data_IF_571933629923
#
_entry.id   IF_571933629923
#
_cell.length_a   1.000
_cell.length_b   1.000
_cell.length_c   1.000
_cell.angle_alpha   90.00
_cell.angle_beta   90.00
_cell.angle_gamma   90.00
#
_symmetry.space_group_name_H-M   'P 1'
#
loop_
_entity.id
_entity.type
_entity.pdbx_description
1 polymer ?
#
# COMPACT_ATOMS: atom_id res chain seq x y z
N UNK A 1 -33.53 6.77 -89.69
CA UNK A 1 -34.01 8.31 -89.28
C UNK A 1 -34.54 8.22 -87.99
N UNK A 2 -34.35 8.76 -86.46
CA UNK A 2 -35.03 9.03 -85.17
C UNK A 2 -35.67 6.92 -84.97
N UNK A 3 -35.37 7.27 -83.11
CA UNK A 3 -35.39 7.91 -82.58
C UNK A 3 -36.23 7.54 -81.36
N UNK A 4 -35.63 7.37 -80.02
CA UNK A 4 -35.85 7.20 -78.49
C UNK A 4 -37.18 6.92 -77.77
N UNK A 5 -36.72 6.02 -76.91
CA UNK A 5 -38.09 6.17 -76.19
C UNK A 5 -37.82 4.51 -74.71
N UNK A 6 -36.64 4.81 -74.25
CA UNK A 6 -36.37 3.65 -73.24
C UNK A 6 -37.00 4.90 -71.89
N UNK A 7 -38.06 4.00 -71.27
CA UNK A 7 -38.02 4.67 -69.63
C UNK A 7 -39.17 3.88 -69.44
N UNK A 8 -39.09 4.05 -67.76
CA UNK A 8 -39.84 2.93 -67.00
C UNK A 8 -39.06 1.74 -66.52
N UNK A 9 -38.68 1.75 -65.58
CA UNK A 9 -38.47 1.87 -63.95
C UNK A 9 -38.34 0.55 -63.13
N UNK A 10 -37.96 0.66 -61.78
CA UNK A 10 -38.56 -0.24 -60.93
C UNK A 10 -37.30 -1.66 -61.00
N UNK A 11 -36.25 -1.36 -60.15
CA UNK A 11 -35.62 -2.62 -59.24
C UNK A 11 -35.92 -2.48 -58.05
N UNK A 12 -36.49 -3.83 -57.71
CA UNK A 12 -36.77 -4.10 -56.71
C UNK A 12 -35.66 -4.86 -55.70
N UNK A 13 -35.64 -4.19 -54.40
CA UNK A 13 -34.70 -4.99 -53.21
C UNK A 13 -33.65 -5.46 -53.16
N UNK A 14 -32.86 -4.36 -53.23
CA UNK A 14 -31.37 -4.34 -52.60
C UNK A 14 -31.63 -4.48 -50.91
N UNK A 15 -31.79 -5.48 -49.96
CA UNK A 15 -32.13 -5.78 -49.33
C UNK A 15 -30.49 -6.23 -48.27
N UNK A 16 -29.69 -5.04 -48.24
CA UNK A 16 -28.42 -5.06 -46.83
C UNK A 16 -27.73 -4.00 -46.29
N UNK A 17 -29.15 -3.88 -45.49
CA UNK A 17 -29.04 -2.63 -44.46
C UNK A 17 -29.82 -3.30 -42.93
N UNK A 18 -29.91 -4.98 -42.69
CA UNK A 18 -30.55 -5.02 -41.54
C UNK A 18 -29.41 -5.76 -40.58
N UNK A 19 -28.54 -6.15 -41.71
CA UNK A 19 -27.46 -7.30 -40.47
C UNK A 19 -26.92 -6.53 -39.67
N UNK A 20 -25.92 -4.85 -40.20
CA UNK A 20 -25.21 -4.23 -39.87
C UNK A 20 -25.56 -3.10 -38.25
N UNK A 21 -26.85 -3.11 -38.39
CA UNK A 21 -28.02 -2.80 -37.39
C UNK A 21 -27.86 -3.64 -35.63
N UNK A 22 -28.42 -4.51 -35.86
CA UNK A 22 -28.40 -5.52 -35.68
C UNK A 22 -27.37 -6.19 -34.67
N UNK A 23 -26.00 -6.30 -35.21
CA UNK A 23 -24.59 -6.11 -34.84
C UNK A 23 -24.31 -5.17 -33.66
N UNK A 24 -24.70 -4.28 -33.86
CA UNK A 24 -24.55 -2.65 -33.62
C UNK A 24 -25.23 -2.42 -32.74
N UNK A 25 -26.42 -3.20 -32.25
CA UNK A 25 -27.29 -3.64 -30.58
C UNK A 25 -26.82 -4.41 -29.91
N UNK A 26 -26.52 -5.56 -30.26
CA UNK A 26 -26.09 -6.78 -29.68
C UNK A 26 -24.66 -6.27 -28.93
N UNK A 27 -23.46 -5.52 -29.74
CA UNK A 27 -22.57 -4.92 -29.07
C UNK A 27 -22.53 -3.79 -27.79
N UNK A 28 -23.85 -2.60 -28.45
CA UNK A 28 -24.39 -1.63 -27.14
C UNK A 28 -25.02 -2.46 -26.05
N UNK A 29 -26.08 -3.55 -26.77
CA UNK A 29 -26.76 -4.29 -25.50
C UNK A 29 -25.58 -5.09 -24.62
N UNK A 30 -24.26 -5.72 -25.18
CA UNK A 30 -23.24 -6.11 -24.57
C UNK A 30 -22.19 -5.51 -23.52
N UNK A 31 -22.29 -4.15 -23.99
CA UNK A 31 -21.45 -2.82 -23.65
C UNK A 31 -22.35 -2.60 -22.32
N UNK A 32 -23.81 -2.10 -22.40
CA UNK A 32 -24.67 -1.77 -21.24
C UNK A 32 -24.75 -3.07 -19.81
N UNK A 33 -25.33 -4.25 -20.69
CA UNK A 33 -24.99 -5.26 -19.77
C UNK A 33 -23.51 -5.37 -18.85
N UNK A 34 -22.51 -5.39 -19.80
CA UNK A 34 -21.51 -5.23 -19.45
C UNK A 34 -20.85 -4.12 -18.58
N UNK A 35 -21.79 -3.11 -18.19
CA UNK A 35 -21.23 -1.95 -17.91
C UNK A 35 -20.86 -1.76 -16.29
N UNK A 36 -21.95 -2.46 -15.62
CA UNK A 36 -21.81 -2.33 -14.33
C UNK A 36 -20.54 -3.45 -13.49
N UNK A 37 -20.19 -4.65 -14.52
CA UNK A 37 -19.55 -5.25 -14.04
C UNK A 37 -17.88 -4.71 -14.58
N UNK A 38 -17.60 -3.87 -15.02
CA UNK A 38 -16.71 -2.80 -16.00
C UNK A 38 -16.88 -1.81 -14.73
N UNK A 39 -17.94 -1.48 -14.22
CA UNK A 39 -17.11 -0.19 -13.19
C UNK A 39 -17.42 -0.80 -12.07
N UNK A 40 -17.47 -1.94 -11.18
CA UNK A 40 -16.99 -2.37 -10.87
C UNK A 40 -15.36 -3.54 -10.33
N UNK A 41 -15.19 -3.72 -11.86
CA UNK A 41 -13.64 -3.82 -11.81
C UNK A 41 -12.75 -2.64 -11.82
N UNK A 42 -13.42 -1.42 -12.61
CA UNK A 42 -12.42 0.00 -12.43
C UNK A 42 -12.30 0.30 -10.79
N UNK A 43 -13.38 0.46 -10.27
CA UNK A 43 -13.72 0.85 -8.72
C UNK A 43 -12.42 -0.49 -7.67
N UNK A 44 -13.16 -1.29 -7.63
CA UNK A 44 -12.22 -2.48 -7.18
C UNK A 44 -10.81 -2.69 -7.64
N UNK A 45 -10.19 -1.92 -8.75
CA UNK A 45 -8.75 -1.42 -9.23
C UNK A 45 -8.19 -0.52 -7.92
N UNK A 46 -8.95 0.56 -8.50
CA UNK A 46 -8.76 1.61 -8.21
C UNK A 46 -8.74 1.84 -6.42
N UNK A 47 -9.93 1.35 -5.82
CA UNK A 47 -9.94 1.24 -4.14
C UNK A 47 -8.43 0.02 -4.02
N UNK A 48 -8.01 -1.35 -4.50
CA UNK A 48 -7.01 -1.68 -4.15
C UNK A 48 -5.72 -1.13 -4.73
N UNK A 49 -5.60 -0.08 -5.77
CA UNK A 49 -4.65 0.98 -5.62
C UNK A 49 -4.46 1.76 -5.21
N UNK A 50 -5.36 2.27 -3.95
CA UNK A 50 -5.57 3.52 -2.96
C UNK A 50 -5.29 3.31 -1.58
N UNK A 51 -5.64 1.89 -1.81
CA UNK A 51 -6.13 1.62 -0.19
C UNK A 51 -4.81 0.23 0.13
N UNK A 52 -4.88 -0.49 -0.56
CA UNK A 52 -4.25 -1.87 -0.46
C UNK A 52 -2.86 -2.13 -0.86
N UNK A 53 -2.95 -2.13 -1.93
CA UNK A 53 -1.80 -1.80 -2.53
C UNK A 53 -0.81 -0.73 -2.34
N UNK A 54 -0.43 -0.27 -0.79
CA UNK A 54 0.27 0.23 -0.48
C UNK A 54 1.32 -0.59 -0.76
N UNK A 55 2.33 0.27 -1.64
CA UNK A 55 3.93 0.15 -1.87
C UNK A 55 4.73 0.27 -0.13
N UNK A 56 5.44 -0.94 0.11
CA UNK A 56 5.77 -0.77 1.29
C UNK A 56 6.74 0.04 1.14
N UNK A 57 6.31 1.40 1.73
CA UNK A 57 7.46 2.56 1.57
C UNK A 57 8.90 2.48 2.43
N UNK A 58 8.74 0.95 3.20
CA UNK A 58 9.65 1.20 3.97
C UNK A 58 10.35 -0.39 4.28
N UNK A 59 11.35 -0.79 2.85
CA UNK A 59 11.97 -1.89 2.45
C UNK A 59 12.75 -2.06 3.30
N UNK A 60 13.50 -1.52 4.01
CA UNK A 60 15.26 -1.36 4.70
C UNK A 60 15.10 -2.04 6.41
N UNK A 61 14.83 -3.62 6.38
CA UNK A 61 14.71 -4.18 7.23
C UNK A 61 15.66 -4.11 9.18
N UNK A 62 16.93 -3.22 8.21
CA UNK A 62 18.11 -3.16 9.26
C UNK A 62 18.46 -1.30 9.60
N UNK A 63 17.52 -0.48 9.49
CA UNK A 63 17.55 1.12 9.54
C UNK A 63 17.28 0.57 11.08
N UNK A 64 16.46 0.78 11.99
CA UNK A 64 15.90 0.62 13.22
C UNK A 64 16.62 0.46 14.12
N UNK A 65 17.55 -0.77 13.63
CA UNK A 65 18.97 -1.54 14.88
C UNK A 65 19.76 -0.72 14.51
N UNK A 66 20.15 -0.59 13.27
CA UNK A 66 21.04 0.43 12.76
C UNK A 66 21.23 1.70 13.83
N UNK A 67 19.93 2.39 13.32
CA UNK A 67 19.75 3.80 14.07
C UNK A 67 20.11 3.54 15.68
N UNK A 68 19.59 2.44 16.46
CA UNK A 68 19.53 2.25 18.10
C UNK A 68 21.32 2.21 18.25
N UNK A 69 22.00 1.52 17.26
CA UNK A 69 23.59 0.90 17.57
C UNK A 69 24.47 2.39 17.26
N UNK A 70 23.75 3.85 16.87
CA UNK A 70 24.30 4.92 16.61
C UNK A 70 23.89 5.73 17.15
N UNK A 71 23.15 5.10 17.75
CA UNK A 71 22.43 6.20 19.14
C UNK A 71 23.76 5.65 20.64
N UNK A 72 23.84 4.22 20.56
CA UNK A 72 24.46 3.65 21.93
C UNK A 72 25.82 4.06 21.34
N UNK A 73 26.29 4.12 20.30
CA UNK A 73 27.67 4.36 19.61
C UNK A 73 28.24 6.01 19.77
N UNK A 74 27.41 6.68 20.00
CA UNK A 74 27.10 8.60 19.53
C UNK A 74 27.81 8.93 21.20
N UNK A 75 27.54 10.51 21.34
CA UNK A 75 27.84 11.19 22.29
C UNK A 75 26.24 10.81 23.39
N UNK A 76 26.90 10.95 24.54
CA UNK A 76 25.44 10.43 25.13
C UNK A 76 25.01 10.96 25.64
N UNK A 77 24.53 12.40 25.82
CA UNK A 77 23.95 13.00 25.31
C UNK A 77 22.85 12.75 24.70
N UNK A 78 23.22 12.03 23.07
CA UNK A 78 22.13 11.83 21.67
C UNK A 78 21.14 10.99 22.42
N UNK A 79 21.90 9.42 23.27
CA UNK A 79 21.34 8.19 24.28
C UNK A 79 20.14 9.03 24.83
N UNK A 80 20.33 10.14 25.89
CA UNK A 80 19.62 10.46 26.64
C UNK A 80 18.26 11.36 26.34
N UNK A 81 18.68 12.20 25.02
CA UNK A 81 17.54 12.56 24.27
C UNK A 81 16.71 12.25 23.51
N UNK A 82 16.92 11.23 22.69
CA UNK A 82 16.38 10.20 22.24
C UNK A 82 15.31 8.80 22.82
N UNK A 83 16.38 8.76 24.09
CA UNK A 83 15.78 7.01 24.59
C UNK A 83 15.07 7.74 25.91
N UNK A 84 15.37 8.98 26.44
CA UNK A 84 15.14 9.15 27.49
C UNK A 84 16.42 8.50 29.01
N UNK A 85 16.84 7.96 28.50
CA UNK A 85 17.55 7.22 29.36
C UNK A 85 19.40 7.60 28.90
N UNK A 86 20.32 7.20 29.99
CA UNK A 86 21.46 7.15 29.88
C UNK A 86 21.65 5.91 29.05
N UNK A 87 22.97 5.68 28.08
CA UNK A 87 22.94 4.84 27.33
C UNK A 87 23.56 2.90 28.62
N UNK A 88 23.91 3.40 29.82
CA UNK A 88 24.28 1.79 30.61
C UNK A 88 22.93 2.00 30.99
N UNK A 89 22.24 2.91 31.73
CA UNK A 89 20.64 2.50 31.99
C UNK A 89 19.73 1.72 31.44
N UNK A 90 19.62 2.37 29.66
CA UNK A 90 18.95 1.79 28.47
C UNK A 90 19.62 0.14 28.09
N UNK A 91 21.07 -0.10 28.77
CA UNK A 91 21.93 -1.37 27.79
C UNK A 91 20.71 -2.49 29.49
N UNK A 92 21.14 -1.88 30.80
CA UNK A 92 20.90 -2.64 31.92
C UNK A 92 19.39 -2.92 31.84
N UNK A 93 18.18 -1.76 31.54
CA UNK A 93 16.68 -2.38 30.68
C UNK A 93 16.56 -2.88 30.27
N UNK A 94 17.35 -2.95 29.11
CA UNK A 94 17.18 -4.49 28.13
C UNK A 94 17.28 -5.70 28.66
N UNK A 95 18.82 -5.95 29.20
CA UNK A 95 18.80 -7.08 29.78
C UNK A 95 17.76 -7.43 30.71
N UNK A 96 17.44 -6.35 31.47
CA UNK A 96 16.44 -6.58 32.96
C UNK A 96 14.88 -7.47 32.53
N UNK A 97 14.83 -6.35 31.27
CA UNK A 97 13.50 -7.08 30.44
C UNK A 97 13.73 -8.52 29.54
N UNK A 98 15.14 -8.80 29.15
CA UNK A 98 14.75 -10.04 28.43
C UNK A 98 15.15 -11.02 30.01
N UNK A 99 15.54 -10.93 30.99
CA UNK A 99 15.91 -12.05 31.51
C UNK A 99 15.17 -12.08 32.83
N UNK A 100 13.83 -11.05 33.33
CA UNK A 100 13.28 -11.08 33.82
C UNK A 100 11.46 -10.85 33.12
N UNK A 101 11.34 -10.44 32.09
CA UNK A 101 9.92 -10.81 31.61
C UNK A 101 10.29 -11.25 30.35
N UNK A 102 10.80 -12.04 29.75
CA UNK A 102 11.02 -12.83 28.84
C UNK A 102 10.63 -12.41 27.82
N UNK A 103 11.09 -11.20 28.02
CA UNK A 103 11.58 -10.43 26.29
C UNK A 103 12.50 -11.19 25.00
N UNK A 104 11.98 -11.60 23.90
CA UNK A 104 12.40 -12.07 23.12
C UNK A 104 12.82 -11.21 21.61
N UNK A 105 13.80 -11.46 21.06
CA UNK A 105 13.62 -10.46 19.57
C UNK A 105 12.83 -11.84 18.72
N UNK A 106 12.32 -10.67 18.12
CA UNK A 106 11.45 -11.40 16.92
C UNK A 106 12.33 -11.65 15.52
N UNK A 107 11.75 -12.25 14.57
CA UNK A 107 12.63 -12.81 12.89
C UNK A 107 13.09 -11.12 12.50
N UNK A 108 12.31 -10.55 12.72
CA UNK A 108 12.77 -8.98 12.28
C UNK A 108 12.81 -7.58 13.04
N UNK A 109 12.90 -7.94 14.66
CA UNK A 109 13.17 -6.94 15.24
C UNK A 109 14.08 -7.54 16.77
N UNK A 110 14.92 -6.79 16.72
CA UNK A 110 15.60 -6.91 17.68
C UNK A 110 15.25 -6.62 19.17
N UNK A 111 16.03 -7.22 20.31
CA UNK A 111 15.33 -6.78 21.51
C UNK A 111 15.41 -4.91 22.09
N UNK A 112 16.76 -4.45 21.94
CA UNK A 112 17.22 -3.13 21.69
C UNK A 112 16.11 -2.22 21.24
N UNK A 113 15.96 -2.78 19.94
CA UNK A 113 15.03 -2.07 19.17
C UNK A 113 13.30 -2.16 19.51
N UNK A 114 13.57 -2.76 19.80
CA UNK A 114 11.49 -2.65 20.77
C UNK A 114 11.77 -1.96 21.67
N UNK A 115 12.83 -2.29 22.56
CA UNK A 115 12.69 -0.95 23.81
C UNK A 115 12.95 0.33 23.50
N UNK A 116 13.79 0.40 22.33
CA UNK A 116 13.75 1.65 21.77
C UNK A 116 12.60 2.24 20.90
N UNK A 117 11.87 1.66 20.51
CA UNK A 117 10.62 2.03 19.89
C UNK A 117 9.37 2.14 21.15
N UNK A 118 9.46 1.05 22.29
CA UNK A 118 8.31 1.56 23.49
C UNK A 118 9.28 3.09 24.12
N UNK A 119 10.13 3.57 24.20
CA UNK A 119 10.61 4.71 24.76
C UNK A 119 10.47 5.80 23.79
N UNK A 120 10.64 5.63 22.85
CA UNK A 120 9.79 6.69 21.59
C UNK A 120 8.29 6.74 21.56
N UNK A 121 7.97 5.91 21.76
CA UNK A 121 6.57 6.06 21.98
C UNK A 121 5.84 6.74 22.82
N UNK A 122 6.10 5.84 24.58
CA UNK A 122 6.00 6.86 26.12
C UNK A 122 6.71 7.79 25.82
N UNK A 123 7.91 8.07 25.79
CA UNK A 123 8.60 9.28 26.31
C UNK A 123 8.74 10.03 25.22
N UNK A 124 8.24 10.49 24.15
CA UNK A 124 8.29 11.46 23.10
C UNK A 124 6.70 11.10 22.56
N UNK A 125 5.67 10.22 22.99
CA UNK A 125 4.55 10.68 22.48
C UNK A 125 4.44 10.34 20.93
N UNK A 126 5.24 9.89 19.92
CA UNK A 126 5.40 9.55 18.96
C UNK A 126 4.30 8.95 18.08
N UNK A 127 3.58 9.60 17.26
CA UNK A 127 2.46 8.60 16.69
C UNK A 127 3.15 7.64 15.70
N UNK A 128 2.11 6.36 15.94
CA UNK A 128 2.53 4.92 14.70
C UNK A 128 3.29 5.09 13.67
N UNK A 129 2.69 6.78 12.70
CA UNK A 129 3.30 6.78 11.58
C UNK A 129 4.93 7.20 11.75
N UNK A 130 5.07 8.11 12.78
CA UNK A 130 6.35 8.46 12.77
C UNK A 130 7.11 7.41 13.38
N UNK A 131 6.96 6.41 14.19
CA UNK A 131 7.59 5.76 14.35
C UNK A 131 8.06 4.32 13.50
N UNK A 132 6.98 4.39 12.34
CA UNK A 132 7.07 3.22 11.14
C UNK A 132 8.23 4.09 10.68
N UNK A 133 8.22 5.86 10.07
CA UNK A 133 9.26 6.40 9.70
C UNK A 133 10.81 6.03 10.32
N UNK A 134 10.82 6.23 11.46
CA UNK A 134 12.25 6.02 12.08
C UNK A 134 12.49 4.96 12.00
N UNK A 135 12.10 3.65 12.40
CA UNK A 135 12.45 2.68 12.48
C UNK A 135 12.24 1.44 11.27
N UNK A 136 11.54 2.30 9.90
CA UNK A 136 11.46 1.58 8.77
C UNK A 136 10.92 0.36 9.10
N UNK A 137 9.98 0.17 9.95
CA UNK A 137 8.81 -0.62 9.94
C UNK A 137 7.62 -0.89 9.37
N UNK A 138 6.58 -2.01 8.95
CA UNK A 138 5.29 -1.75 8.57
C UNK A 138 4.43 -0.46 9.77
N UNK A 139 3.24 -0.41 9.80
CA UNK A 139 2.57 0.48 10.48
C UNK A 139 1.76 -1.11 11.35
N UNK A 140 1.28 -2.26 10.55
CA UNK A 140 1.32 -3.18 11.24
C UNK A 140 2.01 -4.06 12.10
N UNK A 141 3.82 -4.05 11.94
CA UNK A 141 4.29 -4.23 13.06
C UNK A 141 4.98 -3.74 14.29
N UNK A 142 4.25 -2.17 13.67
CA UNK A 142 4.54 -1.00 15.32
C UNK A 142 3.22 -1.49 16.25
N UNK A 143 2.03 -1.55 15.50
CA UNK A 143 0.81 -2.48 16.09
C UNK A 143 0.38 -3.06 16.51
N UNK A 144 1.31 -3.81 16.28
CA UNK A 144 1.17 -5.82 16.81
C UNK A 144 2.44 -5.74 18.21
N UNK A 145 3.19 -4.48 18.33
CA UNK A 145 4.39 -4.50 19.16
C UNK A 145 4.04 -3.29 20.45
N UNK A 146 2.88 -2.48 19.77
CA UNK A 146 2.86 -1.18 20.51
C UNK A 146 1.44 -0.81 20.64
#
# INVERSE_FOLDING_TARGET
MSGVGNRLAMNPDFDSNSSSDEEQEIVRGNVIRNAPLATAAVVSVHYYRTHIARELCRTNEQTGFKWVCDILKGHPTRCHEQLRMDKDVFLSFCELLKLRYGLKSSRNIGIHEKVAIFLNCLGHGLSNRMLQERFQHSGETISRHF
#
